data_IF_914335925644
#
_entry.id   IF_914335925644
#
_cell.length_a   1.000
_cell.length_b   1.000
_cell.length_c   1.000
_cell.angle_alpha   90.00
_cell.angle_beta   90.00
_cell.angle_gamma   90.00
#
_symmetry.space_group_name_H-M   'P 1'
#
loop_
_entity.id
_entity.type
_entity.pdbx_description
1 polymer ?
#
# COMPACT_ATOMS: atom_id res chain seq x y z
N UNK A 1 0.12 26.00 14.35
CA UNK A 1 -0.07 25.19 15.63
C UNK A 1 0.52 26.24 16.94
N UNK A 2 -0.08 25.95 18.19
CA UNK A 2 0.64 27.29 19.02
C UNK A 2 1.33 26.11 20.23
N UNK A 3 2.46 26.75 20.57
CA UNK A 3 3.21 25.85 21.65
C UNK A 3 3.48 26.74 22.60
N UNK A 4 3.47 25.84 24.04
CA UNK A 4 3.98 26.91 25.36
C UNK A 4 5.23 27.03 25.53
N UNK A 5 5.91 26.22 24.26
CA UNK A 5 7.89 27.01 24.52
C UNK A 5 8.51 26.16 23.32
N UNK A 6 9.14 26.69 22.99
CA UNK A 6 10.13 26.19 21.88
C UNK A 6 10.51 24.72 21.51
N UNK A 7 10.11 23.59 20.90
CA UNK A 7 10.50 22.88 20.72
C UNK A 7 11.48 22.55 19.08
N UNK A 8 12.73 21.30 19.70
CA UNK A 8 13.40 21.27 18.38
C UNK A 8 13.45 19.76 18.76
N UNK A 9 13.58 18.72 17.74
CA UNK A 9 13.59 17.38 17.76
C UNK A 9 14.40 17.72 15.93
N UNK A 10 14.82 16.35 15.50
CA UNK A 10 15.35 15.98 14.30
C UNK A 10 13.99 14.76 13.43
N UNK A 11 14.04 14.56 12.51
CA UNK A 11 13.55 13.98 11.52
C UNK A 11 13.65 12.32 12.16
N UNK A 12 14.66 12.08 12.52
CA UNK A 12 15.24 11.01 12.82
C UNK A 12 15.07 10.49 13.99
N UNK A 13 14.28 11.38 14.92
CA UNK A 13 14.14 11.33 16.27
C UNK A 13 12.87 12.15 17.05
N UNK A 14 12.04 11.49 16.38
CA UNK A 14 10.70 12.33 16.52
C UNK A 14 9.78 11.51 18.15
N UNK A 15 10.04 11.90 19.27
CA UNK A 15 9.50 11.54 20.47
C UNK A 15 8.04 11.30 19.90
N UNK A 16 7.28 10.18 20.40
CA UNK A 16 6.35 9.54 20.36
C UNK A 16 4.88 10.85 21.07
N UNK A 17 5.39 11.29 21.91
CA UNK A 17 4.45 12.50 22.61
C UNK A 17 4.50 13.61 22.18
N UNK A 18 5.12 13.73 20.65
CA UNK A 18 5.84 15.27 20.35
C UNK A 18 4.72 15.80 19.82
N UNK A 19 4.69 17.10 20.22
CA UNK A 19 3.93 18.16 19.67
C UNK A 19 3.55 18.56 18.11
N UNK A 20 2.31 18.87 17.75
CA UNK A 20 1.76 18.99 15.83
C UNK A 20 2.76 20.63 15.86
N UNK A 21 3.96 20.39 15.52
CA UNK A 21 4.19 21.58 14.84
C UNK A 21 4.33 22.10 13.81
N UNK A 22 4.66 21.39 12.79
CA UNK A 22 4.56 21.51 11.30
C UNK A 22 3.82 20.43 10.81
N UNK A 23 2.45 20.93 9.51
CA UNK A 23 1.97 19.57 8.99
C UNK A 23 2.66 18.57 7.99
N UNK A 24 3.73 19.30 7.40
CA UNK A 24 4.87 17.99 6.77
C UNK A 24 5.12 17.02 7.61
N UNK A 25 5.19 17.24 9.17
CA UNK A 25 5.91 16.18 10.21
C UNK A 25 4.42 15.12 10.58
N UNK A 26 3.19 15.73 11.49
CA UNK A 26 2.45 15.38 11.73
C UNK A 26 1.42 16.45 11.76
N UNK A 27 -0.14 16.15 11.50
CA UNK A 27 -1.47 16.66 11.75
C UNK A 27 -2.29 16.04 12.37
N UNK A 28 -3.19 16.77 13.10
CA UNK A 28 -4.20 15.59 14.15
C UNK A 28 -5.42 15.63 13.09
N UNK A 29 -5.62 15.72 11.58
CA UNK A 29 -6.61 15.68 11.02
C UNK A 29 -5.69 14.15 10.33
N UNK A 30 -4.81 14.75 10.06
CA UNK A 30 -4.38 13.25 9.32
C UNK A 30 -4.00 12.59 10.00
N UNK A 31 -3.44 12.44 11.68
CA UNK A 31 -3.55 11.02 12.75
C UNK A 31 -4.72 10.25 12.24
N UNK A 32 -6.04 11.43 12.41
CA UNK A 32 -7.24 10.40 12.93
C UNK A 32 -7.52 9.82 11.70
N UNK A 33 -7.25 9.98 10.23
CA UNK A 33 -7.20 8.86 9.19
C UNK A 33 -6.10 7.95 9.12
N UNK A 34 -5.02 8.31 9.76
CA UNK A 34 -4.20 7.22 10.11
C UNK A 34 -4.37 5.93 11.05
N UNK A 35 -4.96 6.64 12.21
CA UNK A 35 -5.53 5.59 13.55
C UNK A 35 -6.41 4.79 13.08
N UNK A 36 -7.74 5.39 12.04
CA UNK A 36 -8.63 4.70 11.36
C UNK A 36 -8.09 3.59 10.27
N UNK A 37 -6.85 3.61 9.62
CA UNK A 37 -6.63 3.22 8.80
C UNK A 37 -5.73 2.19 9.51
N UNK A 38 -5.18 2.47 11.05
CA UNK A 38 -4.45 1.11 11.32
C UNK A 38 -5.35 0.18 11.64
N UNK A 39 -6.48 1.14 12.54
CA UNK A 39 -7.36 0.01 13.02
C UNK A 39 -8.45 -1.18 12.28
N UNK A 40 -8.59 -0.56 11.14
CA UNK A 40 -9.62 -1.31 9.79
C UNK A 40 -8.16 -1.74 9.25
N UNK A 41 -7.37 -1.90 9.21
CA UNK A 41 -5.93 -2.84 8.76
C UNK A 41 -5.54 -3.95 9.62
N UNK A 42 -5.75 -3.75 10.83
CA UNK A 42 -5.51 -4.31 12.24
C UNK A 42 -3.98 -4.23 12.33
N UNK A 43 -3.40 -3.62 11.95
CA UNK A 43 -1.88 -2.89 11.72
C UNK A 43 -1.42 -2.19 12.75
N UNK A 44 -0.02 -2.46 13.00
CA UNK A 44 0.62 -1.31 14.62
C UNK A 44 0.36 -0.20 13.94
N UNK A 45 0.60 0.45 13.12
CA UNK A 45 0.81 1.83 12.48
C UNK A 45 0.86 2.25 11.06
N UNK A 46 0.59 3.36 10.85
CA UNK A 46 0.19 4.11 9.26
C UNK A 46 0.36 5.06 9.18
N UNK A 47 1.08 5.31 7.70
CA UNK A 47 1.32 6.93 7.42
C UNK A 47 0.34 6.96 5.99
N UNK A 48 0.06 8.70 6.47
CA UNK A 48 -1.00 8.60 4.50
C UNK A 48 0.06 9.71 3.83
N UNK A 49 -0.37 9.61 2.72
CA UNK A 49 0.23 10.23 1.21
C UNK A 49 -0.66 11.00 0.97
N UNK A 50 0.13 12.17 0.05
CA UNK A 50 -0.59 12.63 -1.36
C UNK A 50 -1.54 11.58 -2.14
N UNK A 51 -1.19 10.62 -2.85
CA UNK A 51 -1.48 9.03 -3.46
C UNK A 51 -1.02 7.91 -3.07
N UNK A 52 -1.62 7.41 -3.71
CA UNK A 52 -1.28 5.68 -4.00
C UNK A 52 0.26 5.54 -4.46
N UNK A 53 0.81 6.52 -5.23
CA UNK A 53 1.83 6.15 -5.49
C UNK A 53 2.99 7.14 -4.69
N UNK A 54 2.42 8.27 -4.13
CA UNK A 54 3.25 8.73 -3.46
C UNK A 54 3.49 7.56 -2.10
N UNK A 55 2.95 6.85 -1.73
CA UNK A 55 2.90 5.37 -0.78
C UNK A 55 3.89 4.82 -0.78
N UNK A 56 3.14 4.30 -2.35
CA UNK A 56 4.32 3.17 -3.19
C UNK A 56 5.87 3.27 -3.53
N UNK A 57 6.07 4.86 -3.77
CA UNK A 57 6.89 5.45 -3.98
C UNK A 57 7.88 5.52 -2.57
N UNK A 58 7.24 5.92 -1.69
CA UNK A 58 7.69 6.14 -0.30
C UNK A 58 8.12 4.55 0.37
N UNK A 59 7.39 3.55 0.41
CA UNK A 59 8.02 1.88 0.54
C UNK A 59 8.91 2.02 0.00
N UNK A 60 9.42 1.94 -1.92
CA UNK A 60 10.40 1.52 -2.67
C UNK A 60 11.68 2.01 -1.90
N UNK A 61 11.65 3.98 -1.70
CA UNK A 61 12.36 4.41 -1.29
C UNK A 61 13.58 4.35 -0.46
N UNK A 62 12.46 4.09 0.93
CA UNK A 62 12.79 3.63 2.27
C UNK A 62 13.53 2.58 2.43
N UNK A 63 12.85 1.74 1.31
CA UNK A 63 13.64 -0.15 1.73
C UNK A 63 14.50 0.00 1.06
N UNK A 64 14.93 0.28 -0.20
CA UNK A 64 15.43 -0.11 -1.43
C UNK A 64 16.78 0.57 -1.21
N UNK A 65 18.33 0.48 -1.49
CA UNK A 65 19.19 1.09 -2.05
C UNK A 65 19.82 0.14 -3.13
N UNK A 66 20.53 1.10 -4.05
CA UNK A 66 21.73 0.68 -5.26
C UNK A 66 21.76 -0.47 -4.64
N UNK A 67 21.98 -1.74 -5.62
CA UNK A 67 22.63 -3.28 -5.33
C UNK A 67 21.45 -3.88 -4.61
N UNK A 68 20.32 -3.76 -4.23
CA UNK A 68 19.46 -4.16 -3.68
C UNK A 68 18.64 -5.16 -5.25
N UNK A 69 17.74 -5.95 -4.43
CA UNK A 69 17.26 -6.87 -5.74
C UNK A 69 15.74 -6.79 -4.93
N UNK A 70 14.72 -6.21 -6.16
CA UNK A 70 13.44 -6.56 -5.96
C UNK A 70 12.76 -7.43 -7.04
N UNK A 71 11.60 -7.90 -6.37
CA UNK A 71 10.90 -9.32 -7.41
C UNK A 71 9.93 -9.06 -6.90
N UNK A 72 8.84 -8.77 -8.11
CA UNK A 72 7.51 -7.95 -8.09
C UNK A 72 6.18 -8.75 -8.82
N UNK A 73 5.48 -8.87 -8.93
CA UNK A 73 4.62 -10.16 -9.83
C UNK A 73 4.78 -9.51 -10.80
N UNK A 74 4.02 -10.29 -11.83
CA UNK A 74 3.56 -9.66 -13.40
C UNK A 74 2.23 -9.02 -13.55
N UNK A 75 1.62 -9.19 -12.62
CA UNK A 75 0.21 -8.37 -12.32
C UNK A 75 0.37 -7.19 -11.40
N UNK A 76 0.47 -6.14 -11.47
CA UNK A 76 0.40 -5.38 -10.72
C UNK A 76 0.23 -3.87 -11.42
N UNK A 77 -0.48 -2.51 -10.88
CA UNK A 77 -0.57 -1.78 -11.31
C UNK A 77 0.61 -1.21 -12.12
N UNK A 78 -0.16 -0.65 -13.31
CA UNK A 78 0.98 -0.05 -14.26
C UNK A 78 1.78 1.10 -13.79
N UNK A 79 1.84 1.82 -12.88
CA UNK A 79 2.87 2.92 -12.82
C UNK A 79 3.34 2.60 -11.47
N UNK A 80 3.33 1.53 -10.66
CA UNK A 80 3.98 0.36 -9.91
C UNK A 80 5.15 0.04 -10.68
N UNK A 81 4.53 -0.69 -12.04
CA UNK A 81 5.08 -1.43 -12.68
C UNK A 81 6.74 -0.16 -13.66
N UNK A 82 5.93 0.64 -14.03
CA UNK A 82 6.62 1.90 -14.72
C UNK A 82 7.63 2.53 -14.02
N UNK A 83 7.20 2.83 -12.72
CA UNK A 83 8.22 3.09 -11.44
C UNK A 83 9.66 2.27 -11.25
N UNK A 84 9.18 0.74 -11.31
CA UNK A 84 10.44 -0.05 -11.17
C UNK A 84 11.22 -0.13 -12.65
N UNK A 85 10.27 -0.68 -13.53
CA UNK A 85 11.41 -0.90 -14.80
C UNK A 85 12.35 0.64 -15.06
N UNK A 86 11.62 1.76 -14.84
CA UNK A 86 12.29 2.84 -15.44
C UNK A 86 13.72 3.49 -14.45
N UNK A 87 12.48 3.50 -12.97
CA UNK A 87 13.52 4.93 -12.36
C UNK A 87 14.09 4.29 -11.25
N UNK A 88 13.87 2.79 -10.28
CA UNK A 88 14.58 2.10 -9.79
C UNK A 88 15.74 1.53 -10.18
N UNK A 89 15.71 0.60 -11.75
CA UNK A 89 16.83 0.23 -12.34
C UNK A 89 17.55 1.10 -12.60
N UNK A 90 17.29 2.46 -12.82
CA UNK A 90 18.54 3.52 -12.67
C UNK A 90 19.03 3.87 -11.69
N UNK A 91 18.26 3.80 -10.19
CA UNK A 91 18.88 3.54 -9.24
C UNK A 91 19.95 2.72 -8.86
N UNK A 92 20.01 1.79 -9.69
CA UNK A 92 21.28 0.31 -9.69
C UNK A 92 20.09 -0.45 -8.63
N UNK A 93 18.76 -0.58 -8.69
CA UNK A 93 18.40 -1.49 -7.94
C UNK A 93 17.65 -2.71 -9.18
N UNK A 94 17.97 -4.18 -8.84
CA UNK A 94 17.96 -5.58 -9.90
C UNK A 94 16.14 -5.49 -9.82
N UNK A 95 15.33 -5.41 -11.01
CA UNK A 95 14.57 -5.82 -10.63
C UNK A 95 13.71 -7.35 -11.64
N UNK A 96 13.42 -7.66 -10.96
CA UNK A 96 12.78 -9.41 -10.95
C UNK A 96 11.40 -9.13 -11.56
N UNK A 97 10.82 -10.12 -12.33
CA UNK A 97 9.14 -10.33 -12.46
C UNK A 97 9.15 -11.14 -12.32
N UNK A 98 7.92 -12.12 -11.56
CA UNK A 98 7.68 -13.45 -11.56
C UNK A 98 5.84 -13.36 -11.37
N UNK A 99 5.32 -14.47 -11.60
CA UNK A 99 4.33 -14.62 -11.71
C UNK A 99 3.49 -15.15 -10.42
N UNK A 100 3.38 -14.70 -9.40
CA UNK A 100 2.84 -14.81 -8.27
C UNK A 100 1.56 -15.81 -8.16
N UNK A 101 1.02 -16.23 -9.36
CA UNK A 101 0.09 -17.83 -9.12
C UNK A 101 0.82 -18.81 -9.12
N UNK A 102 2.39 -18.79 -9.84
CA UNK A 102 2.94 -19.77 -9.72
C UNK A 102 3.76 -19.52 -8.69
N UNK A 103 3.81 -20.52 -7.60
CA UNK A 103 4.42 -20.44 -6.44
C UNK A 103 5.71 -21.31 -6.98
N UNK A 104 6.15 -21.96 -7.30
CA UNK A 104 7.17 -22.24 -7.88
C UNK A 104 8.08 -21.28 -8.89
N UNK A 105 8.00 -21.05 -9.54
CA UNK A 105 8.10 -19.77 -10.22
C UNK A 105 8.93 -18.52 -9.10
N UNK A 106 7.70 -17.84 -8.38
CA UNK A 106 8.37 -17.15 -7.28
C UNK A 106 9.61 -17.44 -6.12
N UNK A 107 9.38 -18.87 -6.18
CA UNK A 107 10.35 -19.22 -4.98
C UNK A 107 11.74 -19.45 -5.81
N UNK A 108 11.78 -19.91 -6.94
CA UNK A 108 12.96 -19.39 -7.61
C UNK A 108 13.62 -18.17 -8.09
N UNK A 109 12.05 -17.10 -8.54
CA UNK A 109 13.21 -15.90 -8.39
C UNK A 109 13.52 -15.49 -7.11
N UNK A 110 13.16 -15.79 -5.88
CA UNK A 110 13.38 -14.78 -4.76
C UNK A 110 14.45 -16.06 -4.21
N UNK A 111 15.71 -14.63 -3.79
CA UNK A 111 16.84 -15.10 -3.57
C UNK A 111 17.69 -14.60 -2.33
N UNK A 112 18.32 -14.95 -1.81
CA UNK A 112 19.34 -14.33 -0.66
C UNK A 112 19.58 -12.80 -0.33
N UNK A 113 19.57 -12.27 -2.08
CA UNK A 113 19.96 -11.26 -2.30
C UNK A 113 18.57 -10.19 -2.54
N UNK A 114 17.34 -10.77 -2.62
CA UNK A 114 16.19 -10.19 -2.69
C UNK A 114 15.74 -9.55 -1.12
N UNK A 115 16.01 -8.33 -1.79
CA UNK A 115 15.22 -7.16 0.01
C UNK A 115 13.80 -7.12 -0.10
N UNK A 116 12.84 -6.96 -0.89
CA UNK A 116 11.71 -6.91 -0.99
C UNK A 116 10.90 -7.47 -1.98
N UNK A 117 9.91 -8.25 -2.26
CA UNK A 117 8.73 -9.03 -2.94
C UNK A 117 7.75 -7.87 -2.68
N UNK A 118 6.98 -7.83 -3.73
CA UNK A 118 6.23 -6.57 -4.06
C UNK A 118 4.86 -7.10 -4.57
N UNK A 119 3.30 -7.11 -4.15
CA UNK A 119 2.57 -7.71 -5.26
C UNK A 119 0.92 -7.29 -4.92
N UNK A 120 0.57 -7.12 -5.62
CA UNK A 120 -0.89 -6.36 -5.91
C UNK A 120 -2.00 -7.52 -5.72
N UNK A 121 -3.26 -7.40 -5.19
CA UNK A 121 -4.07 -8.62 -4.69
C UNK A 121 -5.30 -7.77 -4.50
N UNK A 122 -6.40 -8.12 -4.96
CA UNK A 122 -6.81 -8.61 -7.02
C UNK A 122 -6.17 -7.52 -7.22
N UNK A 123 -5.12 -7.83 -8.21
CA UNK A 123 -4.45 -7.01 -9.57
C UNK A 123 -5.74 -6.54 -10.62
N UNK A 124 -5.21 -5.09 -10.73
CA UNK A 124 -5.69 -4.06 -11.55
C UNK A 124 -5.00 -4.54 -12.85
N UNK A 125 -5.55 -4.65 -13.86
CA UNK A 125 -6.78 -5.03 -14.33
C UNK A 125 -7.32 -6.45 -14.75
N UNK A 126 -6.11 -7.50 -13.97
CA UNK A 126 -6.90 -8.65 -14.39
C UNK A 126 -7.93 -9.45 -13.41
N UNK A 127 -7.69 -9.02 -12.26
CA UNK A 127 -8.15 -9.63 -11.01
C UNK A 127 -7.71 -10.58 -10.61
N UNK A 128 -6.58 -10.81 -10.93
CA UNK A 128 -5.54 -12.13 -10.51
C UNK A 128 -5.58 -11.74 -8.74
N UNK A 129 -5.61 -13.23 -8.65
CA UNK A 129 -5.65 -13.30 -6.87
C UNK A 129 -4.15 -13.48 -6.91
N UNK A 130 -3.38 -13.65 -5.61
CA UNK A 130 -2.34 -13.87 -5.03
C UNK A 130 -2.60 -14.57 -3.82
N UNK A 131 -1.97 -15.61 -3.15
CA UNK A 131 -2.05 -16.14 -2.04
C UNK A 131 -0.86 -15.35 -0.80
N UNK A 132 -1.61 -14.72 -0.32
CA UNK A 132 -0.43 -13.43 0.50
C UNK A 132 0.63 -14.34 1.33
N UNK A 133 -0.26 -15.58 2.02
CA UNK A 133 0.49 -16.12 3.50
C UNK A 133 2.00 -17.54 2.60
N UNK A 134 1.42 -17.71 1.14
CA UNK A 134 2.21 -18.45 0.92
C UNK A 134 3.19 -17.70 0.42
N UNK A 135 2.92 -16.27 -0.56
CA UNK A 135 4.24 -15.44 -1.02
C UNK A 135 5.06 -15.38 0.34
N UNK A 136 4.02 -14.44 1.63
CA UNK A 136 4.96 -14.25 2.45
C UNK A 136 5.80 -15.29 3.10
N UNK A 137 5.49 -16.49 3.25
CA UNK A 137 6.49 -17.81 3.63
C UNK A 137 7.98 -17.75 2.95
N UNK A 138 7.56 -17.75 1.43
CA UNK A 138 8.62 -17.70 0.50
C UNK A 138 9.60 -16.45 0.74
N UNK A 139 8.91 -15.25 1.08
CA UNK A 139 10.04 -14.06 0.94
C UNK A 139 10.47 -14.10 1.95
N UNK A 140 9.94 -14.65 3.52
CA UNK A 140 10.63 -14.11 5.01
C UNK A 140 11.42 -15.68 4.82
N UNK A 141 11.41 -16.83 4.69
CA UNK A 141 12.54 -18.33 4.16
C UNK A 141 13.52 -17.63 3.67
N UNK A 142 14.05 -16.36 2.81
CA UNK A 142 14.95 -15.69 1.91
C UNK A 142 15.23 -14.37 2.65
N UNK A 143 14.78 -14.34 4.08
CA UNK A 143 15.57 -12.57 4.31
C UNK A 143 14.74 -11.66 3.45
N UNK A 144 13.60 -11.75 2.55
CA UNK A 144 12.95 -10.43 1.89
C UNK A 144 11.87 -10.17 3.37
N UNK A 145 11.36 -9.05 2.72
CA UNK A 145 9.84 -8.65 3.14
C UNK A 145 8.98 -8.59 1.97
N UNK A 146 7.96 -8.18 2.29
CA UNK A 146 6.79 -8.73 1.39
C UNK A 146 6.04 -7.34 1.38
N UNK A 147 5.80 -6.93 0.41
CA UNK A 147 4.35 -5.44 0.47
C UNK A 147 3.34 -5.90 -0.37
N UNK A 148 2.31 -5.49 -0.01
CA UNK A 148 0.79 -5.94 -0.83
C UNK A 148 0.13 -4.37 -0.97
N UNK A 149 0.38 -4.24 -2.39
CA UNK A 149 -0.94 -3.60 -2.43
C UNK A 149 -2.26 -4.18 -2.39
N UNK A 150 -3.45 -3.61 -1.62
CA UNK A 150 -4.40 -4.44 -1.38
C UNK A 150 -5.81 -3.30 -1.80
N UNK A 151 -5.35 -2.46 -2.68
CA UNK A 151 -6.47 -1.35 -2.60
C UNK A 151 -7.67 -1.30 -3.44
N UNK A 152 -7.79 -2.74 -4.05
CA UNK A 152 -8.92 -3.44 -4.39
C UNK A 152 -9.88 -4.23 -3.52
N UNK A 153 -8.98 -4.87 -2.69
CA UNK A 153 -9.79 -5.68 -1.63
C UNK A 153 -10.20 -4.67 -1.03
N UNK A 154 -9.90 -3.43 0.08
CA UNK A 154 -9.88 -3.22 0.41
C UNK A 154 -9.75 -3.49 1.90
N UNK A 155 -9.59 -2.78 3.06
CA UNK A 155 -9.81 -3.55 4.09
C UNK A 155 -11.30 -4.47 4.92
N UNK A 156 -12.14 -4.42 4.00
CA UNK A 156 -13.16 -5.24 4.31
C UNK A 156 -13.29 -6.29 4.02
N UNK A 157 -12.19 -6.65 2.73
CA UNK A 157 -12.01 -7.93 1.93
C UNK A 157 -11.02 -8.69 2.61
N UNK A 158 -9.83 -8.13 2.52
CA UNK A 158 -8.69 -8.41 2.86
C UNK A 158 -7.59 -8.12 3.67
N UNK A 159 -6.80 -8.30 4.98
CA UNK A 159 -6.27 -7.45 5.78
C UNK A 159 -4.80 -8.74 5.09
N UNK A 160 -4.01 -8.16 4.44
CA UNK A 160 -2.46 -8.97 4.15
C UNK A 160 -1.75 -8.68 5.40
N UNK A 161 -1.70 -7.51 6.45
CA UNK A 161 -0.75 -8.05 7.48
C UNK A 161 -1.31 -9.04 8.27
N UNK A 162 -2.39 -9.31 8.70
CA UNK A 162 -2.96 -10.87 9.30
C UNK A 162 -2.35 -12.03 8.71
N UNK A 163 -2.03 -11.95 7.02
CA UNK A 163 -1.45 -13.14 6.22
C UNK A 163 0.09 -13.08 6.42
N UNK A 164 0.72 -12.41 7.25
CA UNK A 164 2.59 -12.28 7.14
C UNK A 164 2.66 -10.97 6.01
N UNK A 165 2.09 -9.98 5.50
CA UNK A 165 2.57 -8.83 4.60
C UNK A 165 3.62 -7.59 5.90
N UNK A 166 4.74 -7.22 5.31
CA UNK A 166 5.13 -6.92 6.34
C UNK A 166 4.71 -5.06 6.34
N UNK A 167 4.37 -5.04 4.64
CA UNK A 167 3.86 -3.75 4.18
C UNK A 167 2.50 -3.74 3.45
N UNK A 168 1.13 -2.85 3.70
CA UNK A 168 0.57 -2.86 3.29
C UNK A 168 0.17 -1.22 2.30
N UNK A 169 -0.09 -1.24 1.30
CA UNK A 169 -0.01 0.02 0.38
C UNK A 169 -1.94 0.09 0.37
N UNK A 170 -2.57 1.35 0.08
CA UNK A 170 -3.59 1.83 -0.16
C UNK A 170 -3.85 2.97 -0.69
N UNK A 171 -4.08 2.93 -2.39
CA UNK A 171 -4.56 4.34 -2.61
C UNK A 171 -5.66 4.18 -2.44
N UNK A 172 -5.91 5.46 -1.28
CA UNK A 172 -7.05 6.27 -0.49
C UNK A 172 -8.07 6.61 -1.99
N UNK A 173 -7.70 7.30 -2.69
CA UNK A 173 -8.29 7.33 -3.65
C UNK A 173 -9.53 7.03 -4.20
N UNK A 174 -9.54 5.79 -4.42
CA UNK A 174 -10.41 4.64 -4.70
C UNK A 174 -11.89 4.13 -3.84
N UNK A 175 -11.67 2.83 -3.47
CA UNK A 175 -12.63 2.77 -2.52
C UNK A 175 -13.06 3.09 -1.05
N UNK A 176 -11.75 3.43 -0.25
CA UNK A 176 -11.80 4.08 0.87
C UNK A 176 -12.65 5.66 1.18
N UNK A 177 -11.75 6.59 0.19
CA UNK A 177 -12.47 8.01 -0.32
C UNK A 177 -14.03 7.57 -0.49
N UNK A 178 -14.15 6.61 -2.11
CA UNK A 178 -15.44 6.39 -2.53
C UNK A 178 -16.11 7.43 -3.20
N UNK A 179 -15.80 8.58 -3.57
CA UNK A 179 -16.58 9.51 -3.94
C UNK A 179 -16.00 10.30 -5.05
N UNK A 180 -14.74 10.51 -5.18
CA UNK A 180 -13.80 10.46 -6.18
C UNK A 180 -13.76 12.16 -6.35
N UNK A 181 -13.90 12.23 -5.21
CA UNK A 181 -13.72 13.92 -4.72
C UNK A 181 -12.04 14.08 -3.93
N UNK A 182 -11.42 12.67 -3.72
CA UNK A 182 -10.47 13.28 -2.64
C UNK A 182 -9.40 11.90 -3.57
N UNK A 183 -7.77 12.62 -3.32
CA UNK A 183 -6.67 11.53 -3.76
C UNK A 183 -6.13 11.18 -2.14
N UNK A 184 -5.88 10.27 -2.38
CA UNK A 184 -4.60 9.89 -1.27
C UNK A 184 -4.41 8.62 -1.34
N UNK A 185 -3.20 7.88 -0.60
CA UNK A 185 -2.18 7.02 -0.44
C UNK A 185 -2.18 6.46 1.00
N UNK A 186 -1.76 4.95 1.37
CA UNK A 186 -1.78 4.92 2.76
C UNK A 186 -0.63 3.88 2.89
N UNK A 187 0.69 3.75 3.71
CA UNK A 187 1.55 2.32 3.90
C UNK A 187 1.66 2.48 5.27
N UNK A 188 0.65 0.79 5.45
CA UNK A 188 0.75 0.48 7.24
C UNK A 188 1.65 -0.79 7.05
N UNK A 189 2.56 -0.69 8.32
CA UNK A 189 3.26 -1.52 8.60
C UNK A 189 3.72 -1.52 10.23
N UNK A 190 4.60 -2.87 10.37
CA UNK A 190 5.23 -2.79 11.66
C UNK A 190 5.60 -0.82 12.26
N UNK A 191 5.59 -0.69 13.90
CA UNK A 191 6.10 0.73 13.77
C UNK A 191 7.58 0.37 13.82
N UNK A 192 8.39 -0.90 13.80
CA UNK A 192 9.82 -0.24 13.46
C UNK A 192 9.77 -0.03 12.19
N UNK A 193 8.88 -0.69 10.92
CA UNK A 193 9.31 -0.47 9.78
C UNK A 193 8.35 0.36 8.92
N UNK A 194 7.84 1.33 9.89
CA UNK A 194 7.62 2.47 9.86
C UNK A 194 8.07 3.78 10.08
N UNK A 195 8.96 3.50 10.84
CA UNK A 195 10.29 4.46 11.18
C UNK A 195 10.81 5.11 9.93
N UNK A 196 11.59 4.32 8.83
CA UNK A 196 12.00 4.59 8.00
C UNK A 196 11.17 5.45 7.20
N UNK A 197 9.41 4.67 6.75
CA UNK A 197 8.70 5.37 6.10
C UNK A 197 8.04 6.58 6.06
N UNK A 198 8.49 6.66 7.76
CA UNK A 198 8.03 8.14 7.73
C UNK A 198 9.16 9.62 7.61
N UNK A 199 10.40 8.97 7.95
CA UNK A 199 11.43 9.72 8.01
C UNK A 199 11.93 9.91 6.67
N UNK A 200 11.99 8.68 5.86
CA UNK A 200 12.71 8.95 4.23
C UNK A 200 11.55 9.41 3.32
N UNK A 201 10.42 8.29 3.01
CA UNK A 201 9.54 8.80 2.49
C UNK A 201 8.30 9.79 2.79
N UNK A 202 8.38 9.87 4.00
CA UNK A 202 7.24 11.10 3.95
C UNK A 202 8.02 12.87 4.58
N UNK A 203 8.56 12.04 5.27
CA UNK A 203 9.49 14.07 5.85
C UNK A 203 10.04 14.24 4.84
N UNK A 204 11.52 13.66 4.60
CA UNK A 204 11.91 14.26 3.57
C UNK A 204 11.43 14.34 1.79
N UNK A 205 10.70 13.27 2.07
CA UNK A 205 10.44 13.14 0.05
C UNK A 205 9.26 14.51 0.13
N UNK A 206 8.27 14.31 0.95
CA UNK A 206 7.19 15.13 1.10
C UNK A 206 6.05 15.34 0.63
N UNK A 207 6.01 13.88 0.65
CA UNK A 207 4.66 13.15 -0.27
C UNK A 207 3.41 13.46 0.73
N UNK A 208 3.32 14.35 1.24
CA UNK A 208 2.17 13.97 2.20
C UNK A 208 0.96 14.80 1.95
N UNK A 209 0.02 13.75 2.52
CA UNK A 209 -1.45 14.40 2.54
C UNK A 209 -2.11 15.41 2.64
N UNK A 210 -2.73 16.31 2.27
CA UNK A 210 -3.34 17.48 3.05
C UNK A 210 -4.61 17.33 4.01
N UNK A 211 -4.43 18.01 5.12
CA UNK A 211 -5.76 17.84 6.13
C UNK A 211 -7.05 17.95 5.42
N UNK A 212 -7.00 18.40 4.74
CA UNK A 212 -8.70 18.62 3.77
C UNK A 212 -8.99 17.02 2.83
N UNK A 213 -8.21 16.76 2.00
CA UNK A 213 -8.12 15.10 1.56
C UNK A 213 -8.18 14.25 2.68
N UNK A 214 -7.58 14.44 4.36
CA UNK A 214 -7.09 13.38 4.85
C UNK A 214 -8.79 13.10 5.28
N UNK A 215 -9.66 14.75 5.89
CA UNK A 215 -11.44 14.65 6.54
C UNK A 215 -11.86 14.19 5.31
N UNK A 216 -12.12 14.10 4.19
CA UNK A 216 -12.59 14.02 2.82
C UNK A 216 -12.66 12.38 2.87
N UNK A 217 -11.62 11.96 3.09
CA UNK A 217 -11.30 10.32 2.91
C UNK A 217 -12.09 9.49 3.98
N UNK A 218 -11.58 10.42 5.31
CA UNK A 218 -12.56 9.67 6.60
C UNK A 218 -13.57 9.48 7.16
N UNK A 219 -14.51 10.98 6.50
CA UNK A 219 -15.78 10.79 5.73
C UNK A 219 -16.09 9.62 4.92
N UNK A 220 -15.53 9.37 3.83
CA UNK A 220 -15.42 8.26 2.89
C UNK A 220 -15.24 6.74 3.70
N UNK A 221 -14.57 6.42 4.48
CA UNK A 221 -14.69 5.41 5.44
C UNK A 221 -15.53 5.23 6.22
N UNK A 222 -16.38 6.05 6.50
CA UNK A 222 -17.93 5.50 7.29
C UNK A 222 -19.04 4.50 6.43
N UNK A 223 -19.19 4.80 4.91
CA UNK A 223 -19.55 4.39 4.48
C UNK A 223 -18.86 3.30 3.97
N UNK A 224 -17.69 2.87 4.06
CA UNK A 224 -16.84 1.64 3.48
C UNK A 224 -17.09 -0.06 3.14
N UNK A 225 -17.74 -0.28 4.71
CA UNK A 225 -18.95 -1.40 4.35
C UNK A 225 -19.94 -1.62 3.59
N UNK A 226 -20.95 -0.50 4.06
CA UNK A 226 -22.12 -0.89 2.75
C UNK A 226 -21.67 -0.41 1.53
N UNK A 227 -20.73 0.15 0.83
CA UNK A 227 -20.31 0.20 -0.32
C UNK A 227 -19.60 -0.69 -1.22
N UNK A 228 -18.73 -1.20 -0.02
CA UNK A 228 -17.90 -2.92 -0.49
C UNK A 228 -18.93 -3.62 -0.63
N UNK A 229 -19.87 -3.90 0.14
CA UNK A 229 -21.06 -4.96 -0.04
C UNK A 229 -21.97 -4.94 -0.99
N UNK A 230 -22.00 -3.80 -1.48
CA UNK A 230 -23.12 -3.05 -2.98
C UNK A 230 -22.08 -3.82 -4.09
N UNK A 231 -20.80 -3.24 -4.55
CA UNK A 231 -20.23 -3.74 -5.22
C UNK A 231 -19.57 -5.05 -5.74
N UNK A 232 -19.57 -5.54 -4.53
CA UNK A 232 -19.29 -6.94 -4.58
C UNK A 232 -20.75 -7.73 -5.27
N UNK A 233 -21.99 -7.06 -4.63
CA UNK A 233 -22.95 -7.98 -5.14
C UNK A 233 -23.49 -7.44 -6.48
N UNK A 234 -23.28 -6.43 -6.61
CA UNK A 234 -23.29 -6.04 -8.14
C UNK A 234 -22.78 -6.18 -9.39
N UNK A 235 -21.19 -6.33 -8.22
CA UNK A 235 -20.10 -7.11 -10.18
C UNK A 235 -20.83 -8.54 -9.78
N UNK A 236 -21.26 -9.39 -8.93
CA UNK A 236 -21.25 -10.85 -9.28
C UNK A 236 -22.50 -10.75 -9.98
N UNK A 237 -23.41 -9.57 -9.86
CA UNK A 237 -24.64 -9.87 -10.91
C UNK A 237 -24.24 -9.63 -12.55
N UNK A 238 -23.09 -8.47 -12.60
CA UNK A 238 -22.79 -8.30 -13.83
C UNK A 238 -21.74 -9.32 -14.11
N UNK A 239 -20.89 -9.91 -13.54
CA UNK A 239 -20.06 -11.22 -14.04
C UNK A 239 -20.89 -12.20 -14.56
N UNK A 240 -22.29 -12.46 -13.65
CA UNK A 240 -23.09 -13.99 -14.08
C UNK A 240 -23.63 -13.62 -15.60
N UNK A 241 -24.08 -12.59 -15.82
CA UNK A 241 -24.82 -11.89 -17.20
C UNK A 241 -24.03 -12.03 -18.38
N UNK A 242 -22.34 -11.45 -17.93
CA UNK A 242 -21.92 -11.78 -18.72
C UNK A 242 -21.14 -12.87 -19.24
N UNK A 243 -21.43 -14.04 -17.64
CA UNK A 243 -20.78 -15.02 -18.64
C UNK A 243 -21.52 -15.85 -19.73
N UNK A 244 -23.20 -15.77 -19.37
CA UNK A 244 -23.97 -15.98 -20.20
C UNK A 244 -24.19 -15.63 -21.28
N UNK A 245 -23.56 -14.57 -21.73
CA UNK A 245 -23.74 -13.23 -22.76
C UNK A 245 -22.65 -13.95 -23.77
N UNK A 246 -23.77 -13.60 -25.19
CA UNK A 246 -23.06 -15.13 -26.89
C UNK A 246 -21.72 -14.30 -27.40
N UNK A 247 -21.39 -12.78 -27.26
CA UNK A 247 -20.41 -11.81 -27.23
C UNK A 247 -19.14 -11.85 -26.28
N UNK A 248 -19.13 -12.29 -25.00
CA UNK A 248 -18.74 -12.90 -23.92
C UNK A 248 -17.42 -14.28 -24.05
N UNK A 249 -16.12 -14.22 -24.26
CA UNK A 249 -15.87 -15.37 -24.53
C UNK A 249 -15.17 -16.26 -23.60
N UNK A 250 -15.26 -15.35 -22.06
CA UNK A 250 -14.60 -15.59 -21.01
C UNK A 250 -15.01 -14.44 -20.26
N UNK A 251 -14.99 -14.52 -18.62
CA UNK A 251 -15.34 -13.96 -17.84
C UNK A 251 -14.65 -13.76 -16.62
N UNK A 252 -13.77 -13.18 -15.93
CA UNK A 252 -12.74 -12.69 -15.25
C UNK A 252 -12.80 -12.36 -13.81
N UNK A 253 -13.19 -12.87 -12.93
CA UNK A 253 -13.90 -12.47 -11.44
C UNK A 253 -13.47 -13.13 -10.23
#
# INVERSE_FOLDING_TARGET
FVLDEPVGFSAYDIPEDAPFIYSRWRNPTVQQLEDKMAVLEEAPACRCFASGMAATSAVLFSVLKSGDRLVRSDANYPGTAELARNDLKRMGIEIVTANFSDLNALEQAVTPETVLVWGETPANPTMRITDIAAVAEIAHQRGARLAIDSTFASPMATRPMTLGADYVIHSLTKYCCGHGDAMGGAVLASEEHMRAIETDGQIHVGGVISPFNAWLINRGLATLPIRMQSHETNAMAVAQFLEGHPKVNKVLY
#
